data_IF_392972109392
#
_entry.id   IF_392972109392
#
_cell.length_a   1.000
_cell.length_b   1.000
_cell.length_c   1.000
_cell.angle_alpha   90.00
_cell.angle_beta   90.00
_cell.angle_gamma   90.00
#
_symmetry.space_group_name_H-M   'P 1'
#
loop_
_entity.id
_entity.type
_entity.pdbx_description
1 polymer ?
2 polymer ?
3 non-polymer ?
4 non-polymer ?
5 non-polymer ?
6 non-polymer ?
7 water ?
#
# COMPACT_ATOMS: atom_id res chain seq x y z
N UNK A 1 11.95 -14.85 2.25
CA UNK A 1 12.63 -13.80 3.01
C UNK A 1 12.98 -14.28 4.41
N UNK A 2 14.14 -13.88 4.90
CA UNK A 2 14.59 -14.23 6.25
C UNK A 2 14.95 -12.97 7.02
N UNK A 3 13.96 -12.38 7.70
CA UNK A 3 14.20 -11.14 8.43
C UNK A 3 14.95 -11.36 9.74
N UNK A 4 15.48 -10.28 10.27
CA UNK A 4 16.19 -10.30 11.53
C UNK A 4 15.49 -9.31 12.46
N UNK A 5 15.27 -9.70 13.71
CA UNK A 5 14.61 -8.82 14.66
C UNK A 5 15.33 -8.73 15.98
N UNK A 6 15.16 -7.60 16.67
CA UNK A 6 15.72 -7.48 18.01
C UNK A 6 14.67 -7.47 19.11
N UNK A 7 13.52 -8.08 18.84
CA UNK A 7 12.45 -8.28 19.82
C UNK A 7 11.95 -9.71 19.69
N UNK A 8 11.49 -10.27 20.81
CA UNK A 8 10.91 -11.61 20.80
C UNK A 8 9.49 -11.53 20.27
N UNK A 9 9.04 -12.63 19.66
CA UNK A 9 7.68 -12.72 19.14
C UNK A 9 6.76 -13.14 20.27
N UNK A 10 5.78 -12.31 20.64
CA UNK A 10 4.91 -12.65 21.78
C UNK A 10 3.90 -13.74 21.43
N UNK A 11 3.44 -14.44 22.47
CA UNK A 11 2.40 -15.43 22.25
C UNK A 11 1.05 -14.75 22.11
N UNK A 12 0.30 -15.20 21.12
CA UNK A 12 -1.05 -14.70 20.87
C UNK A 12 -1.97 -15.86 20.48
N UNK A 13 -3.22 -15.75 20.90
CA UNK A 13 -4.19 -16.78 20.60
C UNK A 13 -4.80 -16.55 19.22
N UNK A 14 -5.33 -17.61 18.61
CA UNK A 14 -6.06 -17.43 17.34
C UNK A 14 -7.15 -16.37 17.41
N UNK A 15 -7.89 -16.26 18.52
CA UNK A 15 -8.96 -15.30 18.57
C UNK A 15 -8.42 -13.87 18.61
N UNK A 16 -7.30 -13.67 19.30
CA UNK A 16 -6.67 -12.36 19.33
C UNK A 16 -6.19 -11.97 17.94
N UNK A 17 -5.53 -12.90 17.25
CA UNK A 17 -5.00 -12.61 15.91
C UNK A 17 -6.12 -12.24 14.96
N UNK A 18 -7.23 -12.96 15.02
CA UNK A 18 -8.32 -12.76 14.06
C UNK A 18 -9.13 -11.50 14.31
N UNK A 19 -8.96 -10.83 15.45
CA UNK A 19 -9.76 -9.62 15.66
C UNK A 19 -9.42 -8.58 14.59
N UNK A 20 -10.47 -7.98 14.04
CA UNK A 20 -10.32 -7.00 12.97
C UNK A 20 -9.99 -7.59 11.62
N UNK A 21 -9.95 -8.91 11.49
CA UNK A 21 -9.66 -9.59 10.24
C UNK A 21 -10.92 -10.28 9.73
N UNK A 22 -10.98 -10.42 8.41
CA UNK A 22 -12.04 -11.19 7.76
C UNK A 22 -11.43 -12.46 7.18
N UNK A 23 -12.22 -13.52 7.25
CA UNK A 23 -11.82 -14.81 6.74
C UNK A 23 -12.24 -14.90 5.29
N UNK A 24 -11.26 -15.04 4.40
CA UNK A 24 -11.51 -15.21 2.97
C UNK A 24 -11.45 -16.71 2.71
N UNK A 25 -12.53 -17.34 2.25
CA UNK A 25 -12.48 -18.79 2.04
C UNK A 25 -11.61 -19.17 0.86
N UNK A 26 -11.07 -20.38 0.91
CA UNK A 26 -10.35 -20.89 -0.24
C UNK A 26 -11.22 -20.90 -1.47
N UNK A 27 -10.60 -20.64 -2.62
CA UNK A 27 -11.32 -20.65 -3.87
C UNK A 27 -10.50 -20.03 -4.98
N UNK A 28 -11.16 -19.80 -6.10
CA UNK A 28 -10.54 -19.20 -7.27
C UNK A 28 -11.10 -17.80 -7.48
N UNK A 29 -10.31 -16.99 -8.18
CA UNK A 29 -10.75 -15.71 -8.68
C UNK A 29 -9.94 -15.37 -9.92
N UNK A 30 -10.42 -14.40 -10.68
CA UNK A 30 -9.71 -13.92 -11.85
C UNK A 30 -8.87 -12.69 -11.48
N UNK A 31 -7.56 -12.90 -11.44
CA UNK A 31 -6.56 -11.88 -11.09
C UNK A 31 -6.05 -11.20 -12.34
N UNK A 32 -5.66 -9.94 -12.21
CA UNK A 32 -5.04 -9.21 -13.29
C UNK A 32 -6.02 -8.31 -14.00
N UNK A 33 -5.52 -7.64 -15.02
CA UNK A 33 -6.35 -6.71 -15.78
C UNK A 33 -5.90 -6.63 -17.21
N UNK A 34 -6.85 -6.25 -18.05
CA UNK A 34 -6.62 -6.03 -19.46
C UNK A 34 -7.11 -4.64 -19.94
N UNK A 35 -7.04 -3.58 -19.12
CA UNK A 35 -7.47 -2.23 -19.49
C UNK A 35 -6.53 -1.79 -20.59
N UNK A 36 -7.08 -1.33 -21.72
CA UNK A 36 -6.20 -0.93 -22.81
C UNK A 36 -5.24 0.19 -22.46
N UNK A 37 -5.56 1.04 -21.49
CA UNK A 37 -4.64 2.12 -21.15
C UNK A 37 -3.64 1.76 -20.05
N UNK A 38 -3.55 0.49 -19.66
CA UNK A 38 -2.61 0.12 -18.61
C UNK A 38 -1.20 0.27 -19.13
N UNK A 39 -0.29 0.72 -18.27
CA UNK A 39 1.08 0.85 -18.72
C UNK A 39 1.58 -0.57 -18.93
N UNK A 40 1.87 -0.98 -20.16
CA UNK A 40 2.26 -2.39 -20.37
C UNK A 40 3.44 -2.82 -19.51
N UNK A 41 4.22 -1.88 -19.00
CA UNK A 41 5.36 -2.27 -18.19
C UNK A 41 5.00 -2.50 -16.72
N UNK A 42 3.76 -2.29 -16.33
CA UNK A 42 3.32 -2.71 -15.00
C UNK A 42 2.94 -4.18 -14.93
N UNK A 43 2.76 -4.85 -16.06
CA UNK A 43 2.39 -6.26 -16.01
C UNK A 43 1.06 -6.50 -15.34
N UNK A 44 0.04 -5.70 -15.64
CA UNK A 44 -1.28 -5.94 -15.07
C UNK A 44 -1.87 -7.23 -15.59
N UNK A 45 -1.50 -7.62 -16.81
CA UNK A 45 -1.98 -8.86 -17.38
C UNK A 45 -0.96 -9.98 -17.25
N UNK A 46 -1.32 -11.17 -17.71
CA UNK A 46 -2.64 -11.46 -18.27
C UNK A 46 -3.69 -11.61 -17.17
N UNK A 47 -4.97 -11.51 -17.54
CA UNK A 47 -6.02 -12.00 -16.65
C UNK A 47 -5.87 -13.51 -16.54
N UNK A 48 -5.95 -14.03 -15.31
CA UNK A 48 -5.77 -15.46 -15.09
C UNK A 48 -6.59 -15.91 -13.88
N UNK A 49 -6.95 -17.18 -13.90
CA UNK A 49 -7.62 -17.78 -12.76
C UNK A 49 -6.56 -18.28 -11.78
N UNK A 50 -6.68 -17.83 -10.54
CA UNK A 50 -5.76 -18.19 -9.48
C UNK A 50 -6.57 -18.86 -8.38
N UNK A 51 -6.03 -19.93 -7.80
CA UNK A 51 -6.63 -20.60 -6.66
C UNK A 51 -5.82 -20.23 -5.42
N UNK A 52 -6.51 -19.85 -4.35
CA UNK A 52 -5.89 -19.51 -3.09
C UNK A 52 -6.42 -20.39 -1.97
N UNK A 53 -5.54 -20.74 -1.05
CA UNK A 53 -5.93 -21.36 0.20
C UNK A 53 -6.63 -20.33 1.10
N UNK A 54 -7.47 -20.78 2.03
CA UNK A 54 -8.16 -19.83 2.91
C UNK A 54 -7.14 -18.99 3.66
N UNK A 55 -7.51 -17.73 3.92
CA UNK A 55 -6.63 -16.84 4.65
C UNK A 55 -7.47 -15.79 5.35
N UNK A 56 -6.86 -15.13 6.33
CA UNK A 56 -7.45 -13.97 7.00
C UNK A 56 -6.76 -12.72 6.47
N UNK A 57 -7.52 -11.62 6.38
CA UNK A 57 -6.92 -10.35 6.00
C UNK A 57 -7.57 -9.23 6.80
N UNK A 58 -6.76 -8.23 7.13
CA UNK A 58 -7.26 -7.11 7.92
C UNK A 58 -8.32 -6.32 7.17
N UNK A 59 -9.39 -5.95 7.87
CA UNK A 59 -10.39 -5.06 7.30
C UNK A 59 -9.81 -3.66 7.05
N UNK A 60 -8.88 -3.22 7.91
CA UNK A 60 -8.31 -1.89 7.88
C UNK A 60 -6.81 -1.97 7.67
N UNK A 61 -6.25 -1.00 6.97
CA UNK A 61 -4.81 -0.83 7.02
C UNK A 61 -4.39 -0.60 8.48
N UNK A 62 -3.14 -0.96 8.79
CA UNK A 62 -2.64 -0.77 10.13
C UNK A 62 -2.63 0.72 10.46
N UNK A 63 -3.13 1.07 11.65
CA UNK A 63 -3.30 2.46 12.02
C UNK A 63 -2.09 2.95 12.80
N UNK A 64 -2.02 4.28 12.96
CA UNK A 64 -1.01 4.89 13.83
C UNK A 64 -1.07 4.35 15.25
N UNK A 65 -2.28 4.27 15.82
CA UNK A 65 -2.42 3.77 17.18
C UNK A 65 -1.88 2.35 17.29
N UNK A 66 -2.17 1.50 16.32
CA UNK A 66 -1.67 0.13 16.35
C UNK A 66 -0.15 0.10 16.20
N UNK A 67 0.40 0.88 15.26
CA UNK A 67 1.85 0.90 15.09
C UNK A 67 2.55 1.42 16.34
N UNK A 68 1.95 2.43 16.97
CA UNK A 68 2.52 2.96 18.21
C UNK A 68 2.58 1.89 19.28
N UNK A 69 1.57 1.03 19.37
CA UNK A 69 1.60 -0.03 20.37
C UNK A 69 2.74 -1.00 20.09
N UNK A 70 2.94 -1.35 18.82
CA UNK A 70 4.08 -2.17 18.42
C UNK A 70 5.41 -1.54 18.84
N UNK A 71 5.60 -0.26 18.55
CA UNK A 71 6.87 0.40 18.88
C UNK A 71 7.05 0.48 20.39
N UNK A 72 5.98 0.80 21.13
CA UNK A 72 6.09 0.82 22.59
C UNK A 72 6.50 -0.55 23.14
N UNK A 73 5.94 -1.62 22.60
CA UNK A 73 6.21 -2.96 23.12
C UNK A 73 7.59 -3.49 22.74
N UNK A 74 8.21 -2.98 21.68
CA UNK A 74 9.41 -3.60 21.12
C UNK A 74 10.63 -2.68 21.05
N UNK A 75 10.45 -1.37 21.08
CA UNK A 75 11.54 -0.46 20.80
C UNK A 75 11.90 -0.37 19.34
N UNK A 76 11.05 -0.84 18.44
CA UNK A 76 11.42 -0.92 17.04
C UNK A 76 11.75 0.47 16.46
N UNK A 77 12.84 0.52 15.71
CA UNK A 77 13.30 1.72 15.00
C UNK A 77 13.06 1.51 13.51
N UNK A 78 12.27 2.39 12.92
CA UNK A 78 11.90 2.22 11.52
C UNK A 78 13.04 2.62 10.60
N UNK A 79 12.99 2.11 9.37
CA UNK A 79 14.00 2.47 8.38
C UNK A 79 14.09 3.99 8.19
N UNK A 80 12.97 4.70 8.17
CA UNK A 80 13.05 6.14 7.99
C UNK A 80 13.84 6.80 9.10
N UNK A 81 13.75 6.28 10.32
CA UNK A 81 14.49 6.85 11.44
C UNK A 81 15.97 6.56 11.30
N UNK A 82 16.32 5.35 10.88
CA UNK A 82 17.73 5.01 10.67
C UNK A 82 18.34 5.88 9.59
N UNK A 83 17.64 6.05 8.47
CA UNK A 83 18.14 6.89 7.38
C UNK A 83 18.10 8.36 7.76
N UNK A 84 17.15 8.75 8.61
CA UNK A 84 16.99 10.13 9.00
C UNK A 84 16.12 10.97 8.10
N UNK A 85 15.46 10.39 7.10
CA UNK A 85 14.58 11.15 6.24
C UNK A 85 13.58 10.23 5.58
N UNK A 86 12.51 10.82 5.08
CA UNK A 86 11.51 10.09 4.30
C UNK A 86 10.88 11.04 3.30
N UNK A 87 10.10 10.48 2.38
CA UNK A 87 9.49 11.25 1.31
C UNK A 87 8.13 11.82 1.73
N UNK A 88 7.96 13.14 1.51
CA UNK A 88 6.74 13.87 1.81
C UNK A 88 6.28 14.56 0.54
N UNK A 89 4.98 14.62 0.33
CA UNK A 89 4.46 15.32 -0.84
C UNK A 89 4.67 16.82 -0.66
N UNK A 90 5.07 17.50 -1.74
CA UNK A 90 5.54 18.88 -1.64
C UNK A 90 4.52 19.79 -0.95
N UNK A 91 3.23 19.62 -1.25
CA UNK A 91 2.22 20.53 -0.73
C UNK A 91 2.03 20.38 0.78
N UNK A 92 2.55 19.32 1.37
CA UNK A 92 2.38 19.04 2.80
C UNK A 92 3.59 19.43 3.62
N UNK A 93 4.66 19.91 3.00
CA UNK A 93 5.82 20.35 3.73
C UNK A 93 5.59 21.80 4.14
N UNK A 94 5.62 22.05 5.44
CA UNK A 94 5.41 23.40 5.94
C UNK A 94 6.59 24.29 5.52
N UNK A 95 6.32 25.50 5.01
CA UNK A 95 7.43 26.38 4.61
C UNK A 95 8.42 26.56 5.74
N UNK A 96 9.70 26.56 5.37
CA UNK A 96 10.77 26.63 6.35
C UNK A 96 11.29 25.31 6.84
N UNK A 97 10.49 24.24 6.74
CA UNK A 97 10.99 22.93 7.15
C UNK A 97 12.28 22.63 6.42
N UNK A 98 13.34 22.21 7.10
CA UNK A 98 14.56 21.80 6.40
C UNK A 98 14.28 20.66 5.43
N UNK A 99 14.72 20.82 4.19
CA UNK A 99 14.53 19.80 3.16
C UNK A 99 15.84 19.53 2.46
N UNK A 100 16.01 18.29 2.00
CA UNK A 100 17.14 17.92 1.17
C UNK A 100 16.90 18.38 -0.26
N UNK A 101 17.99 18.61 -0.98
CA UNK A 101 17.84 19.02 -2.38
C UNK A 101 17.58 17.83 -3.31
N UNK A 102 17.46 16.63 -2.76
CA UNK A 102 17.27 15.42 -3.56
C UNK A 102 16.06 15.52 -4.48
N UNK A 103 16.22 14.99 -5.69
CA UNK A 103 15.12 14.94 -6.67
C UNK A 103 14.88 13.48 -7.03
N UNK A 104 13.63 13.07 -6.96
CA UNK A 104 13.23 11.76 -7.48
C UNK A 104 13.06 11.98 -8.99
N UNK A 105 13.82 11.29 -9.83
CA UNK A 105 13.67 11.49 -11.28
C UNK A 105 12.22 11.33 -11.69
N UNK A 106 11.74 12.30 -12.47
CA UNK A 106 10.43 12.28 -13.07
C UNK A 106 9.33 12.59 -12.07
N UNK A 107 9.62 12.82 -10.80
CA UNK A 107 8.58 13.03 -9.78
C UNK A 107 9.02 14.11 -8.82
N UNK A 108 9.13 15.35 -9.31
CA UNK A 108 9.65 16.44 -8.45
C UNK A 108 8.71 16.83 -7.32
N UNK A 109 7.48 16.29 -7.31
CA UNK A 109 6.53 16.55 -6.22
C UNK A 109 6.91 15.86 -4.93
N UNK A 110 7.84 14.90 -4.96
CA UNK A 110 8.31 14.26 -3.74
C UNK A 110 9.48 15.04 -3.16
N UNK A 111 9.46 15.25 -1.85
CA UNK A 111 10.52 15.96 -1.15
C UNK A 111 11.08 15.01 -0.10
N UNK A 112 12.41 14.88 -0.09
CA UNK A 112 13.10 14.15 0.97
C UNK A 112 13.27 15.07 2.17
N UNK A 113 12.63 14.72 3.28
CA UNK A 113 12.49 15.59 4.44
C UNK A 113 13.22 14.93 5.61
N UNK A 114 14.34 15.50 6.06
CA UNK A 114 14.96 15.00 7.29
C UNK A 114 13.97 15.00 8.44
N UNK A 115 13.95 13.90 9.19
CA UNK A 115 13.09 13.83 10.34
C UNK A 115 11.64 13.51 10.07
N UNK A 116 11.24 13.33 8.80
CA UNK A 116 9.90 12.81 8.53
C UNK A 116 9.89 11.32 8.80
N UNK A 117 8.92 10.87 9.59
CA UNK A 117 8.78 9.45 9.90
C UNK A 117 7.36 9.22 10.39
N UNK A 118 7.06 7.99 10.81
CA UNK A 118 5.67 7.63 11.05
C UNK A 118 5.01 8.56 12.07
N UNK A 119 5.74 8.99 13.10
CA UNK A 119 5.16 9.83 14.15
C UNK A 119 5.22 11.32 13.83
N UNK A 120 5.93 11.71 12.79
CA UNK A 120 6.03 13.11 12.35
C UNK A 120 5.95 13.10 10.83
N UNK A 121 4.75 12.86 10.27
CA UNK A 121 4.66 12.48 8.86
C UNK A 121 4.99 13.59 7.90
N UNK A 122 5.05 14.84 8.34
CA UNK A 122 5.43 15.94 7.46
C UNK A 122 6.76 16.55 7.86
N UNK A 123 7.49 15.90 8.76
CA UNK A 123 8.78 16.36 9.18
C UNK A 123 8.71 16.94 10.58
N UNK A 124 9.84 17.45 11.07
CA UNK A 124 9.87 17.99 12.44
C UNK A 124 8.83 19.09 12.62
N UNK A 125 8.11 19.02 13.74
CA UNK A 125 7.01 19.91 14.01
C UNK A 125 5.64 19.35 13.67
N UNK A 126 5.56 18.25 12.94
CA UNK A 126 4.28 17.60 12.68
C UNK A 126 4.09 16.46 13.69
N UNK A 127 2.84 16.01 13.81
CA UNK A 127 2.54 14.94 14.76
C UNK A 127 1.32 14.16 14.27
N UNK A 128 1.03 13.07 14.95
CA UNK A 128 -0.14 12.25 14.63
C UNK A 128 -1.20 12.32 15.73
N UNK A 129 -1.15 13.37 16.56
CA UNK A 129 -2.10 13.48 17.65
C UNK A 129 -3.55 13.49 17.16
N UNK A 130 -3.81 14.04 15.99
CA UNK A 130 -5.15 14.10 15.41
C UNK A 130 -5.38 13.00 14.39
N UNK A 131 -4.47 12.04 14.29
CA UNK A 131 -4.54 10.98 13.29
C UNK A 131 -4.37 9.58 13.89
N UNK A 132 -4.89 9.30 15.08
CA UNK A 132 -4.66 7.97 15.67
C UNK A 132 -5.20 6.84 14.82
N UNK A 133 -6.34 7.03 14.15
CA UNK A 133 -6.95 5.98 13.35
C UNK A 133 -6.69 6.16 11.85
N UNK A 134 -5.73 6.98 11.48
CA UNK A 134 -5.25 7.02 10.10
C UNK A 134 -4.25 5.89 9.88
N UNK A 135 -4.07 5.47 8.61
CA UNK A 135 -3.07 4.44 8.34
C UNK A 135 -1.70 4.97 8.72
N UNK A 136 -0.88 4.12 9.34
CA UNK A 136 0.52 4.48 9.55
C UNK A 136 1.20 4.61 8.20
N UNK A 137 2.06 5.63 8.06
CA UNK A 137 2.83 5.85 6.84
C UNK A 137 4.29 6.02 7.20
N UNK A 138 5.14 6.22 6.18
CA UNK A 138 6.59 6.21 6.37
C UNK A 138 7.09 4.90 6.95
N UNK A 139 6.38 3.82 6.67
CA UNK A 139 6.78 2.48 7.06
C UNK A 139 7.26 1.77 5.81
N UNK A 140 8.45 1.22 5.88
CA UNK A 140 9.00 0.48 4.77
C UNK A 140 8.47 -0.95 4.77
N UNK A 141 8.84 -1.69 3.75
CA UNK A 141 8.47 -3.10 3.70
C UNK A 141 9.06 -3.83 4.89
N UNK A 142 10.31 -3.54 5.25
CA UNK A 142 10.91 -4.16 6.44
C UNK A 142 10.12 -3.84 7.69
N UNK A 143 9.71 -2.57 7.86
CA UNK A 143 8.94 -2.19 9.04
C UNK A 143 7.60 -2.92 9.07
N UNK A 144 6.96 -3.07 7.92
CA UNK A 144 5.69 -3.77 7.82
C UNK A 144 5.84 -5.23 8.21
N UNK A 145 6.87 -5.90 7.70
CA UNK A 145 7.12 -7.29 8.07
C UNK A 145 7.39 -7.41 9.56
N UNK A 146 8.13 -6.46 10.12
CA UNK A 146 8.41 -6.49 11.56
C UNK A 146 7.12 -6.38 12.37
N UNK A 147 6.29 -5.38 12.06
CA UNK A 147 4.97 -5.27 12.70
C UNK A 147 4.17 -6.56 12.54
N UNK A 148 4.06 -7.05 11.30
CA UNK A 148 3.20 -8.19 11.06
C UNK A 148 3.65 -9.39 11.87
N UNK A 149 4.97 -9.62 11.92
CA UNK A 149 5.49 -10.77 12.65
C UNK A 149 5.22 -10.62 14.15
N UNK A 150 5.45 -9.43 14.69
CA UNK A 150 5.12 -9.17 16.09
C UNK A 150 3.64 -9.43 16.37
N UNK A 151 2.77 -9.10 15.42
CA UNK A 151 1.32 -9.23 15.59
C UNK A 151 0.84 -10.67 15.37
N UNK A 152 1.72 -11.59 15.00
CA UNK A 152 1.34 -12.95 14.73
C UNK A 152 0.82 -13.17 13.34
N UNK A 153 1.19 -12.29 12.41
CA UNK A 153 0.61 -12.23 11.07
C UNK A 153 1.74 -12.16 10.05
N UNK A 154 1.42 -11.71 8.83
CA UNK A 154 2.36 -11.62 7.72
C UNK A 154 1.77 -10.62 6.73
N UNK A 155 2.53 -10.29 5.71
CA UNK A 155 1.94 -9.51 4.65
C UNK A 155 1.17 -10.43 3.70
N UNK A 156 0.13 -9.91 3.07
CA UNK A 156 -0.56 -10.68 2.04
C UNK A 156 0.31 -10.81 0.82
N UNK A 157 0.19 -11.93 0.11
CA UNK A 157 0.72 -11.98 -1.24
C UNK A 157 -0.09 -11.03 -2.12
N UNK A 158 0.44 -10.73 -3.30
CA UNK A 158 -0.34 -9.88 -4.20
C UNK A 158 -1.67 -10.53 -4.56
N UNK A 159 -1.67 -11.84 -4.77
CA UNK A 159 -2.91 -12.50 -5.14
C UNK A 159 -3.92 -12.48 -4.00
N UNK A 160 -3.46 -12.71 -2.76
CA UNK A 160 -4.35 -12.60 -1.61
C UNK A 160 -4.90 -11.17 -1.49
N UNK A 161 -4.02 -10.18 -1.60
CA UNK A 161 -4.47 -8.80 -1.54
C UNK A 161 -5.56 -8.55 -2.58
N UNK A 162 -5.31 -9.00 -3.81
CA UNK A 162 -6.24 -8.67 -4.89
C UNK A 162 -7.55 -9.44 -4.77
N UNK A 163 -7.50 -10.72 -4.38
CA UNK A 163 -8.75 -11.44 -4.14
C UNK A 163 -9.57 -10.74 -3.08
N UNK A 164 -8.94 -10.38 -1.96
CA UNK A 164 -9.68 -9.71 -0.90
C UNK A 164 -10.19 -8.34 -1.36
N UNK A 165 -9.36 -7.56 -2.08
CA UNK A 165 -9.76 -6.23 -2.50
C UNK A 165 -10.88 -6.27 -3.51
N UNK A 166 -10.92 -7.32 -4.31
CA UNK A 166 -11.99 -7.41 -5.31
C UNK A 166 -13.33 -7.69 -4.67
N UNK A 167 -13.35 -8.19 -3.44
CA UNK A 167 -14.57 -8.30 -2.66
C UNK A 167 -15.70 -9.09 -3.28
N UNK A 168 -15.39 -10.16 -4.01
CA UNK A 168 -16.40 -11.05 -4.55
C UNK A 168 -16.95 -10.65 -5.89
N UNK A 169 -16.38 -9.65 -6.54
CA UNK A 169 -16.76 -9.27 -7.89
C UNK A 169 -15.78 -9.86 -8.89
N UNK A 170 -16.30 -10.25 -10.04
CA UNK A 170 -15.50 -10.87 -11.09
C UNK A 170 -15.06 -9.77 -12.05
N UNK A 171 -13.78 -9.43 -12.02
CA UNK A 171 -13.17 -8.57 -13.04
C UNK A 171 -13.85 -7.21 -13.13
N UNK A 172 -14.19 -6.64 -11.97
CA UNK A 172 -14.60 -5.26 -11.93
C UNK A 172 -13.38 -4.36 -11.92
N UNK A 173 -13.59 -3.08 -12.25
CA UNK A 173 -12.50 -2.13 -12.33
C UNK A 173 -12.00 -1.75 -10.93
N UNK A 174 -12.92 -1.52 -10.01
CA UNK A 174 -12.67 -1.05 -8.65
C UNK A 174 -13.20 -2.08 -7.66
N UNK A 175 -12.87 -1.95 -6.37
CA UNK A 175 -13.39 -2.91 -5.38
C UNK A 175 -14.90 -3.03 -5.33
N UNK A 176 -15.63 -1.96 -5.68
CA UNK A 176 -17.09 -1.88 -5.56
C UNK A 176 -17.83 -2.06 -6.88
N UNK A 177 -17.12 -2.12 -8.01
CA UNK A 177 -17.75 -2.19 -9.32
C UNK A 177 -16.99 -1.40 -10.35
N UNK A 178 -17.66 -0.90 -11.39
CA UNK A 178 -16.97 -0.36 -12.55
C UNK A 178 -17.02 1.16 -12.66
N UNK A 179 -17.79 1.84 -11.82
CA UNK A 179 -17.88 3.29 -11.82
C UNK A 179 -17.07 3.85 -10.66
N UNK A 180 -16.33 4.92 -10.94
CA UNK A 180 -15.47 5.49 -9.90
C UNK A 180 -16.28 6.11 -8.78
N UNK A 181 -17.35 6.85 -9.13
CA UNK A 181 -18.21 7.49 -8.14
C UNK A 181 -19.66 7.13 -8.48
N UNK A 182 -20.08 5.91 -8.18
CA UNK A 182 -21.46 5.52 -8.50
C UNK A 182 -22.45 6.34 -7.68
N UNK A 183 -23.56 6.69 -8.33
CA UNK A 183 -24.57 7.56 -7.71
C UNK A 183 -23.96 8.89 -7.24
N UNK A 184 -22.85 9.31 -7.86
CA UNK A 184 -22.18 10.54 -7.51
C UNK A 184 -21.46 10.53 -6.18
N UNK A 185 -21.29 9.38 -5.55
CA UNK A 185 -20.69 9.33 -4.22
C UNK A 185 -19.25 8.86 -4.35
N UNK A 186 -18.39 9.54 -3.61
CA UNK A 186 -16.99 9.12 -3.55
C UNK A 186 -16.89 7.85 -2.72
N UNK A 187 -16.11 6.91 -3.24
CA UNK A 187 -15.95 5.60 -2.65
C UNK A 187 -14.55 5.33 -2.14
N UNK A 188 -13.63 6.26 -2.37
CA UNK A 188 -12.23 6.09 -2.01
C UNK A 188 -11.57 7.46 -2.00
N UNK A 189 -10.41 7.53 -1.35
CA UNK A 189 -9.65 8.76 -1.18
C UNK A 189 -8.50 8.75 -2.18
N UNK A 190 -8.68 9.47 -3.28
CA UNK A 190 -7.65 9.67 -4.29
C UNK A 190 -7.59 11.18 -4.54
N UNK A 191 -6.90 11.61 -5.58
CA UNK A 191 -6.81 13.03 -5.90
C UNK A 191 -7.98 13.44 -6.75
N UNK A 192 -8.48 14.66 -6.52
CA UNK A 192 -9.34 15.33 -7.50
C UNK A 192 -8.72 16.68 -7.83
N UNK A 193 -8.86 17.06 -9.09
CA UNK A 193 -8.31 18.33 -9.55
C UNK A 193 -7.17 18.14 -10.52
N UNK A 194 -6.15 18.96 -10.36
CA UNK A 194 -5.05 19.07 -11.32
C UNK A 194 -3.78 18.60 -10.62
N UNK A 195 -3.34 17.38 -10.93
CA UNK A 195 -2.16 16.83 -10.26
C UNK A 195 -0.91 17.33 -10.98
N UNK A 196 0.13 17.78 -10.24
CA UNK A 196 0.30 17.82 -8.80
C UNK A 196 0.08 19.18 -8.15
N UNK A 197 -0.63 20.06 -8.87
CA UNK A 197 -0.70 21.47 -8.48
C UNK A 197 -1.78 21.71 -7.43
N UNK A 198 -2.96 21.11 -7.59
CA UNK A 198 -4.07 21.46 -6.71
C UNK A 198 -5.01 20.27 -6.54
N UNK A 199 -5.13 19.83 -5.30
CA UNK A 199 -6.08 18.79 -4.91
C UNK A 199 -7.30 19.50 -4.33
N UNK A 200 -8.44 19.31 -4.96
CA UNK A 200 -9.66 19.97 -4.52
C UNK A 200 -10.26 19.34 -3.28
N UNK A 201 -9.86 18.12 -2.92
CA UNK A 201 -10.40 17.49 -1.74
C UNK A 201 -11.87 17.18 -1.85
N UNK A 202 -12.38 16.97 -3.06
CA UNK A 202 -13.81 16.71 -3.22
C UNK A 202 -14.25 15.50 -2.39
N UNK A 203 -13.39 14.49 -2.26
CA UNK A 203 -13.75 13.28 -1.54
C UNK A 203 -13.65 13.46 -0.04
N UNK A 204 -13.30 14.65 0.44
CA UNK A 204 -13.20 14.93 1.86
C UNK A 204 -11.80 15.07 2.39
N UNK A 205 -10.77 14.62 1.67
CA UNK A 205 -9.44 14.51 2.24
C UNK A 205 -8.41 14.89 1.19
N UNK A 206 -7.45 15.71 1.59
CA UNK A 206 -6.27 16.02 0.78
C UNK A 206 -5.01 15.40 1.35
N UNK A 207 -5.15 14.51 2.33
CA UNK A 207 -4.08 13.67 2.82
C UNK A 207 -4.71 12.34 3.13
N UNK A 208 -4.12 11.60 4.06
CA UNK A 208 -4.73 10.34 4.45
C UNK A 208 -6.07 10.60 5.15
N UNK A 209 -6.95 9.61 5.05
CA UNK A 209 -8.20 9.54 5.76
C UNK A 209 -8.15 8.43 6.81
N UNK A 210 -9.03 8.46 7.81
CA UNK A 210 -9.08 7.34 8.75
C UNK A 210 -9.25 6.01 8.00
N UNK A 211 -8.71 4.95 8.61
CA UNK A 211 -8.72 3.63 7.99
C UNK A 211 -10.12 3.10 7.75
N UNK A 212 -11.14 3.64 8.44
CA UNK A 212 -12.51 3.18 8.27
C UNK A 212 -13.35 4.14 7.42
N UNK A 213 -12.70 5.05 6.70
CA UNK A 213 -13.45 5.96 5.85
C UNK A 213 -14.08 5.20 4.68
N UNK A 214 -15.20 5.73 4.19
CA UNK A 214 -15.94 5.20 3.06
C UNK A 214 -16.55 3.83 3.33
N UNK A 215 -17.39 3.38 2.41
CA UNK A 215 -18.01 2.08 2.58
C UNK A 215 -16.97 0.99 2.35
N UNK A 216 -17.13 -0.16 2.98
CA UNK A 216 -16.25 -1.30 2.67
C UNK A 216 -16.62 -1.93 1.34
N UNK A 217 -15.80 -2.90 0.92
CA UNK A 217 -16.14 -3.71 -0.23
C UNK A 217 -17.01 -4.89 0.23
N UNK A 218 -17.31 -5.80 -0.69
CA UNK A 218 -18.22 -6.89 -0.40
C UNK A 218 -17.73 -7.87 0.64
N UNK A 219 -16.43 -7.86 0.93
CA UNK A 219 -15.86 -8.72 1.95
C UNK A 219 -15.60 -7.99 3.26
N UNK A 220 -15.97 -6.72 3.34
CA UNK A 220 -15.77 -5.95 4.56
C UNK A 220 -14.45 -5.22 4.67
N UNK A 221 -13.67 -5.12 3.58
CA UNK A 221 -12.42 -4.38 3.63
C UNK A 221 -12.62 -2.92 3.26
N UNK A 222 -11.89 -2.05 3.96
CA UNK A 222 -11.97 -0.61 3.81
C UNK A 222 -10.72 -0.05 3.17
N UNK A 223 -10.89 0.84 2.20
CA UNK A 223 -9.79 1.62 1.61
C UNK A 223 -8.72 0.73 1.00
N UNK A 224 -9.15 -0.36 0.37
CA UNK A 224 -8.22 -1.10 -0.49
C UNK A 224 -7.84 -0.28 -1.70
N UNK A 225 -8.78 0.46 -2.27
CA UNK A 225 -8.45 1.46 -3.28
C UNK A 225 -8.27 2.80 -2.59
N UNK A 226 -7.21 3.51 -2.99
CA UNK A 226 -6.91 4.81 -2.45
C UNK A 226 -6.38 4.78 -1.02
N UNK A 227 -6.28 6.00 -0.47
CA UNK A 227 -5.75 6.26 0.86
C UNK A 227 -4.23 6.08 0.90
N UNK A 228 -3.74 4.85 1.10
CA UNK A 228 -2.30 4.56 1.06
C UNK A 228 -2.04 3.32 0.21
N UNK A 229 -0.92 3.36 -0.50
CA UNK A 229 -0.35 2.14 -1.07
C UNK A 229 -0.13 1.12 0.04
N UNK A 230 -0.24 -0.17 -0.29
CA UNK A 230 -0.08 -1.21 0.70
C UNK A 230 0.94 -2.24 0.27
N UNK A 231 1.96 -2.40 1.08
CA UNK A 231 2.99 -3.39 0.81
C UNK A 231 2.41 -4.80 0.78
N UNK A 232 2.86 -5.58 -0.21
CA UNK A 232 2.60 -7.01 -0.25
C UNK A 232 3.91 -7.77 -0.14
N UNK A 233 3.78 -9.10 0.03
CA UNK A 233 4.94 -9.93 0.31
C UNK A 233 5.84 -10.09 -0.92
N UNK A 234 5.26 -10.07 -2.13
CA UNK A 234 5.95 -10.56 -3.32
C UNK A 234 7.07 -9.61 -3.76
N UNK A 235 8.16 -10.20 -4.25
CA UNK A 235 9.05 -9.47 -5.14
C UNK A 235 8.30 -9.05 -6.38
N UNK A 236 8.62 -7.86 -6.88
CA UNK A 236 8.05 -7.32 -8.11
C UNK A 236 8.68 -7.94 -9.35
N UNK A 237 7.84 -8.24 -10.33
CA UNK A 237 8.26 -8.36 -11.71
C UNK A 237 7.07 -8.02 -12.57
N UNK A 238 7.33 -7.75 -13.85
CA UNK A 238 6.26 -7.47 -14.79
C UNK A 238 5.77 -8.70 -15.51
N UNK A 239 6.50 -9.81 -15.43
CA UNK A 239 6.23 -10.94 -16.31
C UNK A 239 6.32 -12.33 -15.68
N UNK A 240 6.75 -12.49 -14.43
CA UNK A 240 6.79 -13.82 -13.84
C UNK A 240 5.44 -14.50 -13.94
N UNK A 241 4.37 -13.76 -13.72
CA UNK A 241 3.03 -14.30 -13.66
C UNK A 241 2.44 -14.54 -15.04
N UNK A 242 3.18 -14.25 -16.12
CA UNK A 242 2.70 -14.57 -17.46
C UNK A 242 2.81 -16.04 -17.78
N UNK A 243 3.67 -16.75 -17.06
CA UNK A 243 3.82 -18.20 -17.23
C UNK A 243 2.59 -18.89 -16.66
N UNK A 244 2.18 -19.96 -17.32
CA UNK A 244 1.12 -20.83 -16.82
C UNK A 244 1.76 -22.02 -16.13
N UNK A 245 1.61 -22.10 -14.82
CA UNK A 245 2.24 -23.16 -14.04
C UNK A 245 1.58 -23.19 -12.67
N UNK A 246 1.75 -24.27 -11.93
CA UNK A 246 1.21 -24.29 -10.57
C UNK A 246 1.79 -23.17 -9.72
N UNK A 247 3.06 -22.86 -9.88
CA UNK A 247 3.68 -21.83 -9.07
C UNK A 247 3.06 -20.46 -9.33
N UNK A 248 2.54 -20.21 -10.52
CA UNK A 248 1.96 -18.90 -10.82
C UNK A 248 0.45 -18.88 -10.73
N UNK A 249 -0.19 -20.02 -10.48
CA UNK A 249 -1.63 -20.10 -10.48
C UNK A 249 -2.26 -20.70 -9.22
N UNK A 250 -1.47 -21.29 -8.32
CA UNK A 250 -1.97 -21.87 -7.08
C UNK A 250 -1.14 -21.26 -5.95
N UNK A 251 -1.78 -20.48 -5.09
CA UNK A 251 -1.10 -19.80 -3.99
C UNK A 251 0.20 -19.14 -4.47
N UNK A 252 0.13 -18.35 -5.55
CA UNK A 252 1.37 -17.80 -6.12
C UNK A 252 2.07 -16.84 -5.17
N UNK A 253 3.39 -16.97 -5.11
CA UNK A 253 4.19 -16.16 -4.21
C UNK A 253 5.03 -15.11 -4.93
N UNK A 254 4.99 -15.06 -6.25
CA UNK A 254 5.82 -14.17 -7.01
C UNK A 254 7.20 -14.77 -7.22
N UNK A 255 8.05 -14.04 -7.93
CA UNK A 255 9.39 -14.56 -8.22
C UNK A 255 10.21 -14.71 -6.95
N UNK A 256 11.17 -15.62 -7.01
CA UNK A 256 11.96 -15.93 -5.84
C UNK A 256 13.00 -14.86 -5.53
N UNK A 257 13.37 -14.05 -6.50
CA UNK A 257 14.31 -12.96 -6.31
C UNK A 257 13.73 -11.69 -6.92
N UNK A 258 14.27 -10.56 -6.48
CA UNK A 258 13.93 -9.29 -7.07
C UNK A 258 14.67 -8.17 -6.38
N UNK A 259 14.29 -6.95 -6.74
CA UNK A 259 14.87 -5.76 -6.13
C UNK A 259 13.84 -4.88 -5.45
N UNK A 260 12.58 -4.96 -5.84
CA UNK A 260 11.55 -4.14 -5.25
C UNK A 260 10.39 -5.04 -4.88
N UNK A 261 9.63 -4.63 -3.89
CA UNK A 261 8.46 -5.40 -3.48
C UNK A 261 7.19 -4.73 -3.98
N UNK A 262 6.17 -5.55 -4.19
CA UNK A 262 4.90 -5.11 -4.75
C UNK A 262 4.17 -4.22 -3.76
N UNK A 263 3.57 -3.16 -4.28
CA UNK A 263 2.59 -2.36 -3.57
C UNK A 263 1.28 -2.31 -4.35
N UNK A 264 0.16 -2.34 -3.63
CA UNK A 264 -1.15 -2.34 -4.26
C UNK A 264 -2.05 -1.25 -3.70
N UNK A 265 -3.04 -0.87 -4.51
CA UNK A 265 -4.21 -0.14 -4.06
C UNK A 265 -4.28 1.34 -4.41
N UNK A 266 -3.18 1.98 -4.73
CA UNK A 266 -3.19 3.41 -4.93
C UNK A 266 -3.30 4.17 -3.61
N UNK A 267 -3.29 5.49 -3.72
CA UNK A 267 -3.21 6.37 -2.55
C UNK A 267 -3.98 7.65 -2.79
N UNK A 268 -3.96 8.52 -1.77
CA UNK A 268 -4.59 9.83 -1.85
C UNK A 268 -4.00 10.72 -2.93
N UNK A 269 -2.87 10.34 -3.50
CA UNK A 269 -2.27 11.11 -4.60
C UNK A 269 -2.64 10.61 -5.99
N UNK A 270 -3.26 9.45 -6.12
CA UNK A 270 -3.52 8.91 -7.45
C UNK A 270 -4.56 9.74 -8.20
N UNK A 271 -4.37 9.85 -9.52
CA UNK A 271 -5.32 10.52 -10.38
C UNK A 271 -5.27 9.89 -11.75
N UNK A 272 -6.42 9.88 -12.43
CA UNK A 272 -6.52 9.27 -13.76
C UNK A 272 -5.56 9.91 -14.76
N UNK A 273 -5.26 11.20 -14.58
CA UNK A 273 -4.48 11.93 -15.56
C UNK A 273 -3.01 11.60 -15.50
N UNK A 274 -2.53 10.91 -14.47
CA UNK A 274 -1.11 10.51 -14.52
C UNK A 274 -0.92 9.02 -14.34
N UNK A 275 -1.24 8.53 -13.15
CA UNK A 275 -0.99 7.13 -12.84
C UNK A 275 -2.14 6.16 -12.98
N UNK A 276 -3.31 6.52 -12.45
CA UNK A 276 -4.54 5.72 -12.48
C UNK A 276 -4.40 4.30 -11.90
N UNK A 277 -3.66 4.23 -10.79
CA UNK A 277 -3.39 2.93 -10.19
C UNK A 277 -4.26 2.52 -9.00
N UNK A 278 -5.39 3.20 -8.81
CA UNK A 278 -6.38 2.78 -7.81
C UNK A 278 -7.34 1.72 -8.35
N UNK A 279 -7.27 1.38 -9.63
CA UNK A 279 -7.95 0.20 -10.13
C UNK A 279 -7.39 -1.02 -9.43
N UNK A 280 -8.27 -1.99 -9.15
CA UNK A 280 -7.86 -3.11 -8.30
C UNK A 280 -6.81 -4.00 -8.97
N UNK A 281 -6.77 -4.04 -10.31
CA UNK A 281 -5.75 -4.81 -11.03
C UNK A 281 -4.40 -4.11 -11.06
N UNK A 282 -4.36 -2.82 -10.76
CA UNK A 282 -3.13 -2.06 -10.92
C UNK A 282 -2.10 -2.50 -9.88
N UNK A 283 -0.85 -2.13 -10.13
CA UNK A 283 0.23 -2.59 -9.29
C UNK A 283 1.46 -1.74 -9.55
N UNK A 284 2.28 -1.56 -8.53
CA UNK A 284 3.61 -0.98 -8.72
C UNK A 284 4.49 -1.57 -7.63
N UNK A 285 5.62 -0.92 -7.36
CA UNK A 285 6.62 -1.49 -6.47
C UNK A 285 7.43 -0.37 -5.88
N UNK A 286 8.18 -0.74 -4.83
CA UNK A 286 9.16 0.15 -4.24
C UNK A 286 10.21 -0.72 -3.55
N UNK A 287 11.40 -0.16 -3.38
CA UNK A 287 12.46 -0.96 -2.77
C UNK A 287 12.18 -1.10 -1.28
N UNK A 288 12.62 -2.21 -0.67
CA UNK A 288 12.02 -2.59 0.62
C UNK A 288 12.39 -1.72 1.81
N UNK A 289 13.48 -0.95 1.76
CA UNK A 289 13.75 -0.02 2.85
C UNK A 289 13.27 1.39 2.57
N UNK A 290 12.51 1.59 1.50
CA UNK A 290 11.97 2.90 1.18
C UNK A 290 10.69 3.16 1.96
N UNK A 291 10.38 4.44 2.13
CA UNK A 291 9.22 4.88 2.87
C UNK A 291 8.71 6.20 2.31
N UNK A 292 7.43 6.46 2.54
CA UNK A 292 6.81 7.65 1.97
C UNK A 292 5.51 7.93 2.68
N UNK A 293 5.08 9.18 2.58
CA UNK A 293 3.87 9.65 3.24
C UNK A 293 2.57 9.04 2.73
N UNK A 294 2.64 8.29 1.64
CA UNK A 294 1.43 7.72 1.07
C UNK A 294 1.44 6.20 1.01
N UNK A 295 2.32 5.60 1.79
CA UNK A 295 2.48 4.16 1.79
C UNK A 295 2.43 3.55 3.18
N UNK A 296 1.57 2.55 3.34
CA UNK A 296 1.40 1.79 4.56
C UNK A 296 1.18 0.33 4.22
N UNK A 297 0.33 -0.36 4.98
CA UNK A 297 0.14 -1.79 4.77
C UNK A 297 -1.04 -2.27 5.59
N UNK A 298 -1.53 -3.45 5.20
CA UNK A 298 -2.45 -4.24 6.01
C UNK A 298 -1.89 -5.67 6.12
N UNK A 299 -2.30 -6.39 7.16
CA UNK A 299 -1.77 -7.72 7.38
C UNK A 299 -2.74 -8.79 6.91
N UNK A 300 -2.17 -9.97 6.67
CA UNK A 300 -2.89 -11.22 6.41
C UNK A 300 -2.42 -12.23 7.46
N UNK A 301 -3.11 -13.37 7.53
CA UNK A 301 -2.71 -14.42 8.46
C UNK A 301 -3.22 -15.76 7.96
N UNK A 302 -2.50 -16.80 8.32
CA UNK A 302 -2.98 -18.15 8.08
C UNK A 302 -3.97 -18.51 9.17
N UNK A 303 -5.12 -19.12 8.85
CA UNK A 303 -6.03 -19.46 9.95
C UNK A 303 -5.48 -20.63 10.77
N UNK B 1 5.52 10.82 -20.04
CA UNK B 1 6.51 10.65 -21.09
C UNK B 1 7.18 9.30 -20.90
N UNK B 2 7.39 8.95 -19.63
CA UNK B 2 7.79 7.62 -19.22
C UNK B 2 6.76 7.13 -18.23
N UNK B 3 6.91 5.90 -17.79
CA UNK B 3 5.87 5.30 -16.95
C UNK B 3 5.70 6.12 -15.67
N UNK B 4 4.47 6.55 -15.34
CA UNK B 4 4.29 7.33 -14.11
C UNK B 4 4.83 6.63 -12.87
N UNK B 5 5.31 7.43 -11.94
CA UNK B 5 5.99 6.94 -10.75
C UNK B 5 5.10 7.17 -9.54
N UNK B 6 4.71 6.07 -8.87
CA UNK B 6 3.99 6.20 -7.61
C UNK B 6 4.80 5.84 -6.38
N UNK B 7 5.89 5.07 -6.55
CA UNK B 7 6.69 4.58 -5.44
C UNK B 7 8.11 5.15 -5.47
N UNK B 8 8.34 6.19 -4.67
CA UNK B 8 9.66 6.86 -4.65
C UNK B 8 10.66 6.09 -3.79
N UNK B 9 11.79 5.72 -4.39
CA UNK B 9 12.74 4.83 -3.73
C UNK B 9 13.91 5.63 -3.16
N UNK B 10 14.48 5.10 -2.08
CA UNK B 10 15.67 5.76 -1.54
C UNK B 10 16.80 5.75 -2.53
N UNK B 11 16.92 4.69 -3.33
CA UNK B 11 17.99 4.61 -4.30
C UNK B 11 17.85 5.66 -5.39
N UNK B 12 16.61 6.06 -5.70
CA UNK B 12 16.37 6.90 -6.86
C UNK B 12 17.04 8.27 -6.75
N UNK B 13 17.28 8.76 -5.54
CA UNK B 13 17.86 10.10 -5.34
C UNK B 13 19.38 10.12 -5.35
N UNK B 14 20.03 8.96 -5.36
CA UNK B 14 21.49 8.92 -5.39
C UNK B 14 21.96 9.24 -6.80
X LIG C 1 -1.76 6.04 -8.53
X LIG D 1 -5.01 1.42 -0.62
X LIG E 1 -8.68 12.87 -1.61
X LIG F 1 -0.33 7.29 -5.45
X LIG F 1 0.60 7.80 -5.53
X LIG G 1 3.25 10.41 -19.18
X LIG G 1 2.07 9.64 -19.11
X LIG G 1 1.08 10.03 -18.22
X LIG G 1 1.23 11.12 -17.40
X LIG G 1 3.39 11.52 -18.34
X LIG G 1 2.38 11.87 -17.46
X LIG G 1 1.90 8.53 -19.93
X LIG G 1 4.35 10.06 -20.10
X LIG G 1 4.34 9.13 -20.88
#
# INVERSE_FOLDING_TARGET
HMPSFDFDIPRRSPQEIAKGMVAIPGGTFRMGGEDPDAFPEDGEGPVRTVRLSPFLIDRYAVSNRQFAAFVKATGYVTDAERYGWSFVFHAHVAPGTPVMDAVVPEAPWWVAVPGAYWKAPEGPGSSITDRPNHPVVHVSWNDAVAYATWAGKRLPTEAEWEMAARGGLDQARYPWGNELTPRGRHRCNIWQGTFPVHDTGEDGYTGTAPVNAFAPNGYGLYNVAGNVWEWCADWWSADWHATESPATRIDPRGPETGTARVTKGGSFLCHESYCNRYRVAARTCNTPDSSAAHTGFRCAADP
ATTPLCGPSRASIL
CU1 CU
CA CA
CA CA
NO N O
SOA C4 C3 C2 C1 C5 C6 N11 C12 O1
#
